data_IF_608045266263
#
_entry.id   IF_608045266263
#
_cell.length_a   1.000
_cell.length_b   1.000
_cell.length_c   1.000
_cell.angle_alpha   90.00
_cell.angle_beta   90.00
_cell.angle_gamma   90.00
#
_symmetry.space_group_name_H-M   'P 1'
#
loop_
_entity.id
_entity.type
_entity.pdbx_description
1 polymer ?
#
# COMPACT_ATOMS: atom_id res chain seq x y z
N UNK A 1 11.96 8.67 6.82
CA UNK A 1 11.51 9.58 5.68
C UNK A 1 10.29 9.25 5.28
N UNK A 2 9.11 10.54 5.54
CA UNK A 2 7.49 9.33 4.83
C UNK A 2 7.93 9.42 3.36
N UNK A 3 8.86 10.10 2.61
CA UNK A 3 8.27 9.46 1.12
C UNK A 3 8.88 8.47 0.42
N UNK A 4 9.74 7.68 1.13
CA UNK A 4 10.19 6.54 0.41
C UNK A 4 8.73 4.78 1.07
N UNK A 5 8.28 4.29 0.17
CA UNK A 5 8.66 4.35 -1.80
C UNK A 5 7.86 5.93 -2.01
N UNK A 6 8.34 6.38 -3.20
CA UNK A 6 8.10 7.71 -3.84
C UNK A 6 6.31 7.24 -4.35
N UNK A 7 6.13 8.34 -3.95
CA UNK A 7 4.37 8.26 -5.07
C UNK A 7 3.93 8.27 -6.16
N UNK A 8 5.39 9.07 -6.94
CA UNK A 8 5.46 8.56 -8.31
C UNK A 8 5.49 6.81 -8.96
N UNK A 9 6.69 6.48 -8.04
CA UNK A 9 7.08 4.85 -8.23
C UNK A 9 5.92 4.03 -7.96
N UNK A 10 5.35 4.14 -6.83
CA UNK A 10 3.68 3.49 -6.98
C UNK A 10 2.68 4.10 -7.54
N UNK A 11 2.11 4.95 -7.76
CA UNK A 11 1.67 4.92 -9.30
C UNK A 11 2.41 4.39 -10.47
N UNK A 12 3.26 4.45 -10.40
CA UNK A 12 3.61 3.61 -11.77
C UNK A 12 3.76 1.44 -11.40
N UNK A 13 4.16 1.60 -10.26
CA UNK A 13 3.96 0.11 -10.04
C UNK A 13 2.40 -0.61 -10.33
N UNK A 14 1.08 0.37 -9.19
CA UNK A 14 0.02 -0.09 -9.63
C UNK A 14 -0.94 -0.08 -10.90
N UNK A 15 0.06 0.41 -11.77
CA UNK A 15 -0.43 0.68 -13.49
C UNK A 15 0.12 -0.09 -14.50
N UNK A 16 0.72 0.39 -15.14
CA UNK A 16 1.50 0.03 -16.14
C UNK A 16 2.17 1.46 -16.58
N UNK A 17 3.70 1.64 -17.32
CA UNK A 17 4.35 2.57 -18.00
C UNK A 17 3.17 3.74 -19.19
N UNK A 18 2.59 2.97 -19.52
CA UNK A 18 1.59 3.88 -20.39
C UNK A 18 0.58 3.94 -20.34
N UNK A 19 0.00 3.24 -18.97
CA UNK A 19 -1.52 4.09 -18.20
C UNK A 19 -1.07 4.14 -16.52
N UNK A 20 -0.37 4.73 -16.04
CA UNK A 20 -0.50 4.90 -14.72
C UNK A 20 -1.74 5.63 -14.16
N UNK A 21 -2.00 4.85 -12.79
CA UNK A 21 -2.79 4.97 -12.01
C UNK A 21 -2.99 6.25 -11.33
N UNK A 22 -4.35 6.84 -11.31
CA UNK A 22 -4.36 8.51 -10.78
C UNK A 22 -4.34 8.33 -9.48
N UNK A 23 -3.15 9.31 -9.09
CA UNK A 23 -3.15 9.45 -7.54
C UNK A 23 -4.22 9.42 -6.40
N UNK A 24 -5.67 9.63 -6.78
CA UNK A 24 -6.80 9.25 -5.78
C UNK A 24 -6.80 8.38 -5.78
N UNK A 25 -7.04 7.17 -6.61
CA UNK A 25 -6.95 5.70 -6.96
C UNK A 25 -5.60 5.03 -5.83
N UNK A 26 -4.34 5.58 -6.07
CA UNK A 26 -3.52 5.24 -5.11
C UNK A 26 -3.76 5.39 -4.08
N UNK A 27 -4.33 6.53 -3.66
CA UNK A 27 -4.84 7.01 -2.02
C UNK A 27 -6.17 5.75 -1.63
N UNK A 28 -7.00 5.47 -2.11
CA UNK A 28 -7.66 4.29 -2.26
C UNK A 28 -7.39 2.90 -1.94
N UNK A 29 -6.64 2.77 -2.69
CA UNK A 29 -5.60 1.06 -2.99
C UNK A 29 -4.92 1.09 -1.42
N UNK A 30 -4.09 2.30 -1.55
CA UNK A 30 -3.19 2.48 -0.08
C UNK A 30 -4.03 2.08 1.14
N UNK A 31 -5.68 2.98 1.42
CA UNK A 31 -6.20 3.08 2.16
C UNK A 31 -6.62 1.94 2.88
N UNK A 32 -7.12 1.14 1.71
CA UNK A 32 -7.85 0.02 1.80
C UNK A 32 -7.24 -1.63 2.11
N UNK A 33 -5.70 -1.15 1.79
CA UNK A 33 -4.81 -2.19 2.05
C UNK A 33 -4.15 -1.86 3.38
N UNK A 34 -4.03 -0.75 3.61
CA UNK A 34 -3.63 -0.56 5.21
C UNK A 34 -5.03 -1.14 6.18
N UNK A 35 -6.04 -0.82 5.53
CA UNK A 35 -7.18 -1.17 7.18
C UNK A 35 -6.98 -3.09 6.65
N UNK A 36 -6.76 -3.64 5.41
CA UNK A 36 -6.69 -5.14 5.46
C UNK A 36 -5.28 -5.55 6.89
N UNK A 37 -4.33 -4.71 6.86
CA UNK A 37 -3.29 -5.04 7.37
C UNK A 37 -3.48 -5.34 9.01
N UNK A 38 -4.29 -4.06 9.61
CA UNK A 38 -4.89 -3.60 10.86
C UNK A 38 -5.78 -4.30 11.30
N UNK A 39 -6.77 -4.99 9.98
CA UNK A 39 -7.89 -5.77 10.39
C UNK A 39 -6.74 -7.49 10.81
N UNK A 40 -5.80 -7.87 9.83
CA UNK A 40 -5.22 -8.74 10.53
C UNK A 40 -4.39 -8.82 11.27
N UNK A 41 -4.00 -8.08 11.62
CA UNK A 41 -2.93 -7.37 13.00
C UNK A 41 -4.03 -7.73 14.39
N UNK A 42 -5.34 -7.36 14.25
CA UNK A 42 -6.51 -7.20 15.01
C UNK A 42 -6.69 -9.01 15.21
N UNK A 43 -6.96 -9.72 14.19
CA UNK A 43 -7.15 -11.03 14.14
C UNK A 43 -5.83 -12.19 14.68
N UNK A 44 -4.60 -11.74 14.41
CA UNK A 44 -3.49 -12.01 14.85
C UNK A 44 -2.61 -12.03 16.67
N UNK A 45 -3.74 -11.17 16.56
CA UNK A 45 -3.37 -10.72 18.20
C UNK A 45 -1.88 -9.46 18.57
N UNK A 46 -1.32 -9.23 17.01
CA UNK A 46 -0.44 -8.49 16.66
C UNK A 46 -0.56 -6.89 17.09
N UNK A 47 0.11 -6.51 18.00
CA UNK A 47 -0.25 -4.66 18.40
C UNK A 47 0.53 -4.05 17.90
N UNK A 48 2.14 -4.30 17.16
CA UNK A 48 2.95 -3.38 16.58
C UNK A 48 3.73 -4.36 15.40
N UNK A 49 4.05 -3.61 14.66
CA UNK A 49 4.68 -3.84 13.26
C UNK A 49 6.19 -4.18 13.88
N UNK A 50 6.76 -4.86 13.39
CA UNK A 50 8.35 -4.73 13.53
C UNK A 50 9.13 -3.19 13.31
N UNK A 51 9.98 -2.75 14.32
CA UNK A 51 10.47 -1.64 13.95
C UNK A 51 9.60 -0.36 14.47
N UNK A 52 8.46 -1.00 14.71
CA UNK A 52 7.64 0.32 14.87
C UNK A 52 6.91 0.76 13.69
N UNK A 53 7.21 0.53 12.69
CA UNK A 53 6.66 0.37 11.55
C UNK A 53 5.02 0.80 11.45
N UNK A 54 4.33 1.95 10.89
CA UNK A 54 3.23 2.21 10.91
C UNK A 54 2.49 1.24 9.19
N UNK A 55 1.37 1.00 9.76
CA UNK A 55 0.99 0.03 8.61
C UNK A 55 0.98 0.37 7.63
N UNK A 56 0.00 1.84 7.29
CA UNK A 56 0.57 2.37 5.57
C UNK A 56 1.80 2.20 4.68
N UNK A 57 3.21 2.45 5.75
CA UNK A 57 3.83 2.19 4.96
C UNK A 57 4.42 0.89 4.74
N UNK A 58 3.87 -0.47 5.57
CA UNK A 58 4.17 -1.82 5.23
C UNK A 58 3.17 -2.20 3.36
N UNK A 59 1.76 -1.14 3.73
CA UNK A 59 1.13 -0.95 2.53
C UNK A 59 1.50 -0.71 1.10
N UNK A 60 2.57 0.86 1.24
CA UNK A 60 3.43 1.23 0.75
C UNK A 60 4.47 0.24 -0.31
N UNK A 61 5.03 -0.54 0.56
CA UNK A 61 6.05 -1.44 0.38
C UNK A 61 5.44 -3.05 -0.36
N UNK A 62 4.22 -3.68 0.09
CA UNK A 62 3.94 -4.44 -0.54
C UNK A 62 2.94 -4.20 -1.90
N UNK A 63 2.93 -2.75 -2.50
CA UNK A 63 2.27 -1.93 -3.77
C UNK A 63 4.17 -2.26 -3.88
N UNK A 64 4.49 -1.85 -3.84
CA UNK A 64 6.74 -1.62 -4.42
C UNK A 64 6.74 -3.47 -4.92
N UNK A 65 6.01 -4.19 -4.05
CA UNK A 65 7.05 -5.36 -4.02
C UNK A 65 5.76 -6.08 -5.07
N UNK A 66 4.64 -5.33 -5.48
CA UNK A 66 4.11 -5.96 -6.97
C UNK A 66 2.61 -7.12 -5.80
N UNK A 67 2.67 -7.22 -4.49
CA UNK A 67 1.74 -7.77 -3.70
C UNK A 67 0.29 -7.65 -3.80
N UNK A 68 -0.01 -6.26 -4.20
CA UNK A 68 -0.80 -5.65 -4.36
C UNK A 68 -1.58 -5.75 -5.87
N UNK A 69 -2.91 -5.96 -6.02
CA UNK A 69 -3.46 -5.99 -7.69
C UNK A 69 -4.50 -4.70 -7.38
N UNK A 70 -4.95 -3.89 -8.65
CA UNK A 70 -5.94 -3.75 -8.60
C UNK A 70 -7.01 -4.03 -9.43
N UNK A 71 -8.39 -4.24 -9.23
CA UNK A 71 -9.34 -4.84 -10.32
C UNK A 71 -10.44 -3.78 -10.71
N UNK A 72 -10.28 -3.60 -11.81
CA UNK A 72 -11.37 -3.03 -12.73
C UNK A 72 -12.87 -3.33 -13.13
N UNK A 73 -13.50 -4.42 -12.07
CA UNK A 73 -14.50 -5.27 -12.34
C UNK A 73 -16.06 -3.94 -12.15
#
# INVERSE_FOLDING_TARGET
MINEPSVDALVRKLGTEEDPVSRYELCVVVSKRTRQIIEQMQATGVTELPGKQKEIVLACQEIMNGKVHISRD
#
